data_IF_483577677277
#
_entry.id   IF_483577677277
#
_cell.length_a   1.000
_cell.length_b   1.000
_cell.length_c   1.000
_cell.angle_alpha   90.00
_cell.angle_beta   90.00
_cell.angle_gamma   90.00
#
_symmetry.space_group_name_H-M   'P 1'
#
loop_
_entity.id
_entity.type
_entity.pdbx_description
1 polymer ?
#
# COMPACT_ATOMS: atom_id res chain seq x y z
N UNK A 1 18.47 -11.20 6.51
CA UNK A 1 16.66 -11.79 6.09
C UNK A 1 16.24 -13.01 6.24
N UNK A 2 15.49 -13.34 7.05
CA UNK A 2 15.02 -14.85 7.38
C UNK A 2 13.63 -14.73 5.75
N UNK A 3 13.86 -16.13 5.57
CA UNK A 3 12.81 -16.15 4.55
C UNK A 3 11.60 -16.82 5.09
N UNK A 4 10.01 -16.40 4.93
CA UNK A 4 9.18 -17.07 5.29
C UNK A 4 8.79 -18.03 4.53
N UNK A 5 8.32 -19.57 4.12
CA UNK A 5 8.13 -19.99 3.05
C UNK A 5 6.05 -20.48 3.64
N UNK A 6 5.14 -20.16 3.00
CA UNK A 6 4.14 -20.28 3.45
C UNK A 6 3.12 -21.46 2.89
N UNK A 7 3.50 -22.48 2.97
CA UNK A 7 2.36 -23.58 1.73
C UNK A 7 2.59 -24.73 3.28
N UNK A 8 1.42 -24.79 3.16
CA UNK A 8 0.57 -25.99 3.20
C UNK A 8 -0.46 -26.83 2.65
N UNK A 9 -1.48 -26.14 2.02
CA UNK A 9 -2.68 -26.35 0.99
C UNK A 9 -3.41 -25.58 0.09
N UNK A 10 -2.46 -24.79 -0.64
CA UNK A 10 -3.35 -24.42 -1.81
C UNK A 10 -2.36 -24.24 -2.88
N UNK A 11 -3.27 -24.24 -4.10
CA UNK A 11 -2.75 -24.80 -5.72
C UNK A 11 -2.24 -23.52 -6.18
N UNK A 12 -2.37 -22.24 -5.69
CA UNK A 12 -2.29 -20.79 -6.07
C UNK A 12 -2.26 -19.88 -5.02
N UNK A 13 -1.18 -19.59 -4.14
CA UNK A 13 -1.37 -18.54 -2.84
C UNK A 13 -0.81 -17.05 -3.29
N UNK A 14 -0.39 -16.51 -3.90
CA UNK A 14 0.60 -15.37 -4.24
C UNK A 14 1.15 -15.96 -5.82
N UNK A 15 1.38 -14.76 -6.77
CA UNK A 15 2.09 -14.56 -7.95
C UNK A 15 3.65 -15.54 -7.76
N UNK A 16 4.00 -16.13 -8.98
CA UNK A 16 5.39 -17.02 -8.31
C UNK A 16 6.34 -15.89 -8.82
N UNK A 17 6.40 -14.67 -8.96
CA UNK A 17 7.52 -13.37 -9.27
C UNK A 17 7.32 -12.78 -8.02
N UNK A 18 6.30 -12.69 -7.05
CA UNK A 18 5.98 -11.84 -6.24
C UNK A 18 7.49 -11.77 -4.82
N UNK A 19 7.85 -11.05 -4.97
CA UNK A 19 8.69 -11.28 -4.02
C UNK A 19 8.06 -10.64 -2.60
N UNK A 20 8.46 -11.23 -1.43
CA UNK A 20 7.67 -11.25 0.15
C UNK A 20 8.67 -10.72 0.96
N UNK A 21 8.57 -9.96 1.61
CA UNK A 21 9.82 -9.04 2.53
C UNK A 21 8.95 -8.71 3.85
N UNK A 22 9.88 -8.39 5.13
CA UNK A 22 9.05 -7.62 6.08
C UNK A 22 10.52 -7.15 6.64
N UNK A 23 10.05 -5.99 7.59
CA UNK A 23 10.73 -5.64 8.54
C UNK A 23 10.09 -5.05 9.96
N UNK A 24 10.95 -6.09 10.94
CA UNK A 24 10.74 -5.94 12.51
C UNK A 24 11.07 -4.43 13.11
N UNK A 25 10.79 -3.51 13.04
CA UNK A 25 10.67 -2.65 14.12
C UNK A 25 9.84 -2.00 14.93
N UNK A 26 9.85 -1.04 15.83
CA UNK A 26 9.15 -0.88 17.13
C UNK A 26 7.77 0.13 16.50
N UNK A 27 6.94 0.33 17.25
CA UNK A 27 5.82 1.04 16.85
C UNK A 27 6.22 2.37 16.34
N UNK A 28 6.90 3.30 17.10
CA UNK A 28 7.22 4.46 17.05
C UNK A 28 7.97 4.59 15.92
N UNK A 29 9.00 3.45 15.39
CA UNK A 29 9.72 3.78 14.18
C UNK A 29 9.21 3.47 12.56
N UNK A 30 7.85 2.77 12.62
CA UNK A 30 6.97 2.46 11.73
C UNK A 30 6.58 3.63 10.83
N UNK A 31 6.44 4.80 10.99
CA UNK A 31 6.14 5.79 9.88
C UNK A 31 7.69 6.10 9.36
N UNK A 32 8.44 6.68 10.08
CA UNK A 32 9.95 6.49 9.71
C UNK A 32 10.87 5.99 8.68
N UNK A 33 10.14 4.73 8.99
CA UNK A 33 10.48 3.60 8.20
C UNK A 33 9.41 3.46 7.11
N UNK A 34 8.49 4.07 7.20
CA UNK A 34 7.81 4.01 5.42
C UNK A 34 8.57 5.25 4.84
N UNK A 35 8.57 6.46 5.78
CA UNK A 35 9.27 7.52 5.33
C UNK A 35 10.40 7.65 4.26
N UNK A 36 11.24 7.14 5.00
CA UNK A 36 12.43 6.82 4.55
C UNK A 36 12.37 5.43 3.00
N UNK A 37 11.40 4.48 3.20
CA UNK A 37 11.03 3.37 1.93
C UNK A 37 11.06 4.46 0.70
N UNK A 38 9.89 4.70 1.11
CA UNK A 38 9.16 6.01 -0.15
C UNK A 38 10.35 7.20 -0.65
N UNK A 39 11.19 7.65 0.40
CA UNK A 39 12.24 8.05 -0.40
C UNK A 39 13.06 8.21 -1.24
N UNK A 40 13.51 6.83 -0.98
CA UNK A 40 14.47 5.80 -1.77
C UNK A 40 14.23 5.14 -3.29
N UNK A 41 12.52 5.06 -3.23
CA UNK A 41 12.06 4.61 -4.38
C UNK A 41 10.71 5.77 -5.01
N UNK A 42 11.65 7.01 -5.21
CA UNK A 42 10.73 8.17 -5.89
C UNK A 42 10.13 7.84 -7.20
N UNK A 43 10.72 7.06 -8.10
CA UNK A 43 10.69 6.56 -9.58
C UNK A 43 9.98 5.02 -9.46
N UNK A 44 9.52 4.92 -8.70
CA UNK A 44 8.41 3.58 -8.45
C UNK A 44 6.57 4.01 -8.11
N UNK A 45 5.64 2.70 -8.61
CA UNK A 45 4.67 3.26 -8.81
C UNK A 45 4.16 2.04 -6.95
N UNK A 46 3.79 2.61 -6.07
CA UNK A 46 3.60 2.03 -4.37
C UNK A 46 1.87 2.29 -4.11
N UNK A 47 1.66 0.62 -3.82
CA UNK A 47 0.34 1.00 -2.76
C UNK A 47 1.00 0.86 -1.36
N UNK A 48 0.00 1.49 -0.20
CA UNK A 48 0.16 1.51 0.83
C UNK A 48 -1.19 1.24 1.74
N UNK A 49 -1.02 -0.18 2.28
CA UNK A 49 -2.50 -0.55 3.38
C UNK A 49 -2.01 -0.13 4.43
N UNK A 50 -2.80 0.67 5.27
CA UNK A 50 -3.46 1.10 6.29
C UNK A 50 -4.70 0.12 7.09
N UNK A 51 -4.94 0.24 7.96
CA UNK A 51 -5.55 -0.69 8.94
C UNK A 51 -6.80 0.17 8.99
N UNK A 52 -6.77 2.02 9.04
CA UNK A 52 -8.57 2.68 9.47
C UNK A 52 -8.31 4.01 8.08
N UNK A 53 -9.58 4.30 7.97
CA UNK A 53 -9.78 5.51 7.26
C UNK A 53 -9.33 6.76 7.64
N UNK A 54 -9.14 6.30 9.09
CA UNK A 54 -8.82 7.91 10.05
C UNK A 54 -6.76 7.85 9.59
N UNK A 55 -6.63 6.75 9.80
CA UNK A 55 -4.91 6.70 9.65
C UNK A 55 -4.54 7.20 8.16
N UNK A 56 -5.52 6.70 7.17
CA UNK A 56 -5.02 7.16 5.52
C UNK A 56 -5.16 8.39 5.68
N UNK A 57 -5.94 9.31 6.45
CA UNK A 57 -6.10 10.67 6.02
C UNK A 57 -4.79 10.93 6.75
N UNK A 58 -4.61 10.95 8.03
CA UNK A 58 -3.98 11.56 8.88
C UNK A 58 -2.33 11.37 8.48
N UNK A 59 -1.83 10.24 7.89
CA UNK A 59 -0.40 9.99 7.25
C UNK A 59 -0.75 10.95 5.81
N UNK A 60 -1.62 10.87 5.17
CA UNK A 60 -1.57 11.60 4.17
C UNK A 60 -1.30 12.78 4.05
N UNK A 61 -2.22 13.82 4.74
CA UNK A 61 -1.93 15.15 5.67
C UNK A 61 -0.19 15.21 6.04
N UNK A 62 0.09 14.63 6.70
CA UNK A 62 1.50 14.57 7.28
C UNK A 62 2.74 14.38 5.72
N UNK A 63 2.37 13.29 5.13
CA UNK A 63 3.43 12.93 4.24
C UNK A 63 3.16 14.49 3.26
N UNK A 64 2.22 15.00 2.80
CA UNK A 64 2.02 15.92 1.77
C UNK A 64 2.71 17.37 2.10
N UNK A 65 2.89 16.95 3.85
CA UNK A 65 3.46 18.05 4.53
C UNK A 65 5.29 18.19 4.47
N UNK A 66 5.42 16.77 4.89
CA UNK A 66 6.76 16.18 4.48
C UNK A 66 7.42 16.08 3.16
N UNK A 67 7.06 16.08 2.15
CA UNK A 67 7.32 16.23 1.21
C UNK A 67 8.64 15.24 0.36
N UNK A 68 7.82 13.86 0.52
CA UNK A 68 8.95 12.64 0.03
C UNK A 68 9.76 12.87 -1.10
N UNK A 69 9.06 13.77 -2.16
CA UNK A 69 9.74 14.22 -3.38
C UNK A 69 8.96 13.05 -4.43
N UNK A 70 7.71 12.45 -4.35
CA UNK A 70 6.79 11.74 -4.83
C UNK A 70 5.08 12.10 -4.89
N UNK A 71 4.43 12.24 -5.81
CA UNK A 71 3.21 12.03 -5.70
C UNK A 71 2.31 11.64 -4.85
N UNK A 72 1.69 11.83 -3.93
CA UNK A 72 1.01 11.28 -2.56
C UNK A 72 -0.40 11.35 -3.16
N UNK A 73 -1.47 10.12 -3.24
CA UNK A 73 -2.82 9.97 -3.55
C UNK A 73 -2.89 9.24 -2.01
N UNK A 74 -4.46 9.80 -1.96
CA UNK A 74 -5.42 8.91 -0.91
C UNK A 74 -6.89 8.34 -1.04
N UNK A 75 -6.92 7.03 -0.91
CA UNK A 75 -8.43 6.82 -1.46
C UNK A 75 -9.05 5.71 0.14
N UNK A 76 -10.19 6.11 0.60
CA UNK A 76 -10.68 5.41 2.04
C UNK A 76 -11.98 5.67 1.33
N UNK A 77 -12.39 4.19 2.56
CA UNK A 77 -13.86 4.09 2.27
C UNK A 77 -15.47 5.43 2.95
N UNK A 78 -14.62 6.08 3.47
CA UNK A 78 -15.33 7.92 3.62
C UNK A 78 -15.41 8.95 2.78
N UNK A 79 -14.79 8.26 1.23
CA UNK A 79 -14.96 8.92 0.20
C UNK A 79 -16.02 8.57 -0.95
N UNK A 80 -16.68 9.67 -1.40
CA UNK A 80 -17.50 9.77 -2.60
C UNK A 80 -17.13 8.73 -3.57
N UNK A 81 -18.20 7.98 -4.10
CA UNK A 81 -17.68 7.07 -5.56
C UNK A 81 -16.72 7.52 -6.39
N UNK A 82 -17.73 8.93 -7.18
CA UNK A 82 -17.04 9.98 -7.58
C UNK A 82 -15.27 10.02 -7.95
N UNK A 83 -15.21 10.45 -5.91
CA UNK A 83 -14.01 11.30 -5.95
C UNK A 83 -12.87 10.08 -5.40
N UNK A 84 -13.64 8.49 -5.14
CA UNK A 84 -12.78 7.57 -5.61
C UNK A 84 -11.74 7.29 -6.85
N UNK A 85 -12.86 7.06 -7.82
CA UNK A 85 -12.68 7.02 -9.18
C UNK A 85 -11.74 8.23 -9.65
N UNK A 86 -12.02 9.23 -9.27
CA UNK A 86 -10.92 10.69 -10.13
C UNK A 86 -9.70 10.33 -9.33
N UNK A 87 -9.48 9.99 -7.71
CA UNK A 87 -7.91 9.59 -7.24
C UNK A 87 -7.79 7.66 -8.18
N UNK A 88 -8.22 7.25 -8.26
CA UNK A 88 -8.03 5.78 -8.84
C UNK A 88 -7.53 6.26 -10.41
N UNK A 89 -8.08 6.78 -11.02
CA UNK A 89 -7.56 7.30 -12.55
C UNK A 89 -6.45 7.91 -12.55
N UNK A 90 -6.41 9.07 -11.56
CA UNK A 90 -5.23 9.33 -11.71
C UNK A 90 -4.03 8.84 -10.86
N UNK A 91 -3.71 7.80 -9.97
CA UNK A 91 -2.77 6.93 -9.63
C UNK A 91 -2.63 6.49 -11.03
N UNK A 92 -3.67 5.66 -11.76
CA UNK A 92 -3.23 4.91 -13.12
C UNK A 92 -2.43 5.64 -14.09
N UNK A 93 -3.15 7.18 -14.18
CA UNK A 93 -2.47 7.72 -15.10
C UNK A 93 -0.84 7.91 -15.08
N UNK A 94 -0.14 7.34 -13.60
CA UNK A 94 1.08 8.33 -13.20
C UNK A 94 1.95 7.31 -13.41
N UNK A 95 3.03 7.55 -13.82
CA UNK A 95 4.19 6.50 -13.77
C UNK A 95 4.72 6.62 -12.96
N UNK A 96 4.68 7.52 -11.40
CA UNK A 96 5.78 7.36 -9.95
C UNK A 96 4.47 7.96 -9.20
N UNK A 97 4.44 7.28 -8.32
CA UNK A 97 3.22 8.24 -7.23
C UNK A 97 3.02 7.01 -5.98
N UNK A 98 2.74 7.28 -4.36
CA UNK A 98 2.33 6.34 -3.85
C UNK A 98 0.97 6.48 -3.44
N UNK A 99 -0.23 5.73 -3.27
CA UNK A 99 -1.39 5.93 -3.20
C UNK A 99 -1.49 5.04 -1.66
N UNK A 100 -2.01 6.05 -0.53
CA UNK A 100 -2.44 5.46 0.77
C UNK A 100 -3.77 4.78 0.54
N UNK A 101 -4.03 3.77 1.31
CA UNK A 101 -5.59 2.90 0.77
C UNK A 101 -5.66 2.14 1.86
N UNK A 102 -7.27 1.99 2.32
CA UNK A 102 -7.57 1.11 3.10
C UNK A 102 -8.48 -0.52 2.19
N UNK A 103 -8.19 -1.52 2.64
CA UNK A 103 -8.76 -2.42 2.10
C UNK A 103 -10.15 -2.39 0.96
N UNK A 104 -11.14 -2.24 1.97
CA UNK A 104 -12.43 -1.68 1.40
C UNK A 104 -12.41 -0.83 0.28
N UNK A 105 -11.49 0.17 1.06
CA UNK A 105 -11.28 1.20 -0.16
C UNK A 105 -10.78 0.84 -1.71
N UNK A 106 -9.83 -0.28 -1.66
CA UNK A 106 -9.23 -0.60 -2.76
C UNK A 106 -10.10 -2.05 -3.60
N UNK A 107 -10.94 -2.64 -2.56
CA UNK A 107 -11.56 -3.64 -3.26
C UNK A 107 -12.43 -3.25 -4.57
N UNK A 108 -12.37 -4.12 -5.47
CA UNK A 108 -13.23 -4.28 -6.57
C UNK A 108 -11.98 -2.98 -7.83
N UNK A 109 -10.99 -2.26 -7.56
CA UNK A 109 -10.17 -1.42 -7.73
C UNK A 109 -8.94 -2.50 -8.65
N UNK A 110 -8.28 -2.33 -10.06
CA UNK A 110 -7.67 -2.97 -10.49
C UNK A 110 -6.31 -2.09 -10.60
N UNK A 111 -5.42 -2.35 -10.00
CA UNK A 111 -4.38 -1.75 -9.84
C UNK A 111 -2.48 -1.88 -10.76
N UNK A 112 -2.73 -1.90 -12.28
CA UNK A 112 -1.88 -2.67 -13.19
C UNK A 112 -0.19 -1.80 -12.92
N UNK A 113 1.02 -2.23 -12.98
CA UNK A 113 2.25 -1.68 -13.39
C UNK A 113 2.60 -0.74 -11.66
N UNK A 114 1.96 -1.65 -10.75
CA UNK A 114 2.61 -1.49 -9.30
C UNK A 114 4.16 -2.25 -8.94
N UNK A 115 4.82 -1.41 -7.93
CA UNK A 115 5.84 -2.13 -8.44
C UNK A 115 6.41 -2.57 -6.56
N UNK A 116 5.70 -1.96 -5.53
CA UNK A 116 5.27 -2.35 -4.03
C UNK A 116 4.30 -2.23 -3.57
N UNK A 117 3.79 -3.71 -2.99
CA UNK A 117 2.94 -2.86 -2.14
C UNK A 117 3.39 -3.10 -0.86
N UNK A 118 3.14 -2.22 -0.31
CA UNK A 118 3.52 -1.94 1.12
C UNK A 118 2.38 -1.89 2.09
N UNK A 119 1.99 -3.16 2.84
CA UNK A 119 1.69 -3.35 4.32
C UNK A 119 2.08 -3.27 5.88
N UNK A 120 1.50 -1.53 5.64
CA UNK A 120 2.04 -0.71 7.29
C UNK A 120 1.23 -1.86 8.63
N UNK A 121 0.09 -1.30 7.94
CA UNK A 121 -0.79 -2.53 9.46
C UNK A 121 -0.86 -3.58 8.71
N UNK A 122 -0.62 -4.65 9.55
CA UNK A 122 -0.67 -6.60 9.46
C UNK A 122 -2.30 -6.86 9.05
N UNK A 123 -2.34 -7.13 7.94
CA UNK A 123 -3.67 -7.75 7.35
C UNK A 123 -4.47 -8.81 8.54
N UNK A 124 -5.93 -8.72 8.90
CA UNK A 124 -6.58 -9.14 9.97
C UNK A 124 -6.12 -10.85 9.26
N UNK A 125 -6.28 -11.02 8.32
CA UNK A 125 -6.71 -12.39 8.00
C UNK A 125 -5.29 -12.67 6.82
N UNK A 126 -4.83 -14.43 6.16
CA UNK A 126 -4.01 -14.61 5.01
C UNK A 126 -4.77 -14.24 3.87
N UNK A 127 -6.34 -14.32 3.91
CA UNK A 127 -7.29 -13.77 2.48
C UNK A 127 -6.93 -12.26 2.20
N UNK A 128 -6.71 -11.26 3.66
CA UNK A 128 -7.02 -10.20 3.23
C UNK A 128 -4.94 -9.87 2.54
N UNK A 129 -4.07 -10.67 3.05
CA UNK A 129 -2.59 -10.80 2.81
C UNK A 129 -2.85 -10.21 1.29
N UNK A 130 -3.52 -11.74 0.67
CA UNK A 130 -3.59 -12.39 -0.84
C UNK A 130 -4.05 -11.46 -1.69
N UNK A 131 -5.59 -11.09 -0.95
CA UNK A 131 -6.04 -9.84 -2.50
C UNK A 131 -5.39 -8.52 -1.93
N UNK A 132 -4.51 -8.11 -0.72
CA UNK A 132 -3.17 -6.81 -1.22
C UNK A 132 -2.21 -6.86 -2.04
N UNK A 133 -1.74 -8.34 -2.28
CA UNK A 133 -0.66 -8.44 -3.21
C UNK A 133 -0.84 -8.84 -4.08
N UNK A 134 -2.28 -9.26 -4.48
CA UNK A 134 -2.42 -10.42 -5.63
C UNK A 134 -3.32 -9.45 -6.65
#
# INVERSE_FOLDING_TARGET
PEYIWVHEKAKFSTPATLEQNYIVCELYQKVNMLYSFLRSHLNKKSIVFFASCKEVQYLFRVFCRLRPGLPILALHGKQQQMKRMEVYQDFLRKKSAVLFATDLAARGLDFPAVNWVIQVDCPEDANTYIHRVG
#
